data_IF_516198785481
#
_entry.id   IF_516198785481
#
_cell.length_a   1.000
_cell.length_b   1.000
_cell.length_c   1.000
_cell.angle_alpha   90.00
_cell.angle_beta   90.00
_cell.angle_gamma   90.00
#
_symmetry.space_group_name_H-M   'P 1'
#
loop_
_entity.id
_entity.type
_entity.pdbx_description
1 polymer ?
#
# COMPACT_ATOMS: atom_id res chain seq x y z
N UNK A 1 29.43 8.46 -10.12
CA UNK A 1 28.83 9.13 -9.02
C UNK A 1 27.50 9.15 -8.82
N UNK A 2 27.03 8.88 -7.68
CA UNK A 2 25.89 8.66 -7.21
C UNK A 2 24.86 10.21 -7.47
N UNK A 3 25.27 10.53 -7.82
CA UNK A 3 24.33 12.24 -8.33
C UNK A 3 23.39 12.47 -9.80
N UNK A 4 22.35 11.75 -9.74
CA UNK A 4 21.23 11.19 -10.72
C UNK A 4 21.93 11.96 -12.03
N UNK A 5 20.98 11.67 -13.21
CA UNK A 5 21.58 12.83 -14.93
C UNK A 5 20.58 13.95 -14.49
N UNK A 6 21.13 15.28 -14.63
CA UNK A 6 20.36 16.18 -15.00
C UNK A 6 20.59 16.59 -16.31
N UNK A 7 19.55 17.05 -17.56
CA UNK A 7 19.75 17.39 -18.70
C UNK A 7 20.09 18.57 -18.88
N UNK A 8 20.73 18.53 -19.86
CA UNK A 8 20.74 20.06 -20.37
C UNK A 8 20.29 20.83 -20.69
N UNK A 9 20.55 21.92 -21.16
CA UNK A 9 19.21 22.87 -21.50
C UNK A 9 18.68 22.26 -22.67
N UNK A 10 19.33 21.80 -23.73
CA UNK A 10 18.97 21.06 -25.42
C UNK A 10 17.85 19.95 -24.71
N UNK A 11 18.60 19.42 -24.03
CA UNK A 11 18.09 17.87 -23.38
C UNK A 11 16.68 18.43 -22.38
N UNK A 12 16.41 19.29 -21.72
CA UNK A 12 15.38 19.75 -21.56
C UNK A 12 14.19 20.05 -22.45
N UNK A 13 14.47 20.75 -23.67
CA UNK A 13 13.87 21.32 -24.40
C UNK A 13 13.41 19.98 -25.76
N UNK A 14 14.59 18.98 -25.54
CA UNK A 14 14.20 18.03 -26.12
C UNK A 14 12.74 16.90 -25.61
N UNK A 15 13.14 16.83 -24.11
CA UNK A 15 12.03 16.15 -23.17
C UNK A 15 10.69 16.92 -23.05
N UNK A 16 10.85 18.55 -23.29
CA UNK A 16 9.41 18.89 -23.65
C UNK A 16 8.68 18.69 -24.85
N UNK A 17 9.43 18.63 -25.84
CA UNK A 17 8.93 18.17 -27.00
C UNK A 17 8.66 16.42 -27.24
N UNK A 18 9.16 15.71 -26.71
CA UNK A 18 8.81 14.54 -26.13
C UNK A 18 7.69 14.44 -25.70
N UNK A 19 7.46 14.93 -24.21
CA UNK A 19 6.40 14.64 -23.64
C UNK A 19 4.85 15.15 -24.46
N UNK A 20 4.90 15.92 -25.46
CA UNK A 20 3.62 16.71 -26.61
C UNK A 20 3.41 16.08 -27.37
N UNK A 21 4.67 15.09 -27.85
CA UNK A 21 4.09 14.07 -28.83
C UNK A 21 3.43 12.72 -28.07
N UNK A 22 4.01 12.43 -26.90
CA UNK A 22 3.54 11.04 -26.39
C UNK A 22 1.98 12.06 -26.12
N UNK A 23 1.78 12.73 -25.79
CA UNK A 23 0.32 13.13 -25.30
C UNK A 23 -0.79 13.49 -26.15
N UNK A 24 0.03 13.77 -27.36
CA UNK A 24 -1.00 13.48 -28.96
C UNK A 24 -1.17 12.95 -29.12
N UNK A 25 0.00 11.45 -29.36
CA UNK A 25 -0.56 10.21 -29.14
C UNK A 25 -1.52 9.50 -28.80
N UNK A 26 -1.37 9.61 -27.39
CA UNK A 26 -2.17 9.15 -26.13
C UNK A 26 -4.00 10.01 -26.72
N UNK A 27 -3.82 11.39 -27.40
CA UNK A 27 -5.04 11.63 -27.67
C UNK A 27 -5.87 11.26 -28.45
N UNK A 28 -4.80 10.43 -29.75
CA UNK A 28 -5.16 9.61 -30.89
C UNK A 28 -5.60 8.45 -30.61
N UNK A 29 -5.19 7.62 -29.71
CA UNK A 29 -5.56 6.61 -29.39
C UNK A 29 -6.70 6.50 -28.66
N UNK A 30 -7.45 7.47 -27.65
CA UNK A 30 -8.54 7.77 -27.09
C UNK A 30 -9.27 8.27 -28.18
N UNK A 31 -9.45 8.87 -29.03
CA UNK A 31 -10.20 9.54 -30.27
C UNK A 31 -10.11 8.29 -31.25
N UNK A 32 -9.87 7.71 -31.75
CA UNK A 32 -9.61 6.73 -33.22
C UNK A 32 -9.54 5.24 -32.66
N UNK A 33 -8.91 4.84 -31.50
CA UNK A 33 -9.20 3.63 -31.11
C UNK A 33 -10.12 3.28 -29.86
N UNK A 34 -10.70 3.83 -29.09
CA UNK A 34 -11.56 3.59 -28.37
C UNK A 34 -13.36 3.55 -29.07
N UNK A 35 -13.11 3.14 -30.17
CA UNK A 35 -14.70 2.84 -30.96
C UNK A 35 -14.62 1.23 -30.68
N UNK A 36 -13.50 0.62 -30.63
CA UNK A 36 -13.86 -0.90 -30.64
C UNK A 36 -13.60 -1.40 -29.03
N UNK A 37 -15.05 -1.56 -28.42
CA UNK A 37 -14.92 -2.44 -26.95
C UNK A 37 -14.45 -3.56 -26.95
N UNK A 38 -13.33 -3.78 -26.51
CA UNK A 38 -11.97 -4.64 -25.80
C UNK A 38 -10.90 -3.92 -25.10
N UNK A 39 -11.29 -3.02 -23.85
CA UNK A 39 -10.52 -2.51 -23.21
C UNK A 39 -9.45 -3.42 -23.01
N UNK A 40 -8.14 -3.33 -22.85
CA UNK A 40 -7.41 -4.00 -22.49
C UNK A 40 -6.76 -3.19 -21.17
N UNK A 41 -6.87 -3.94 -19.94
CA UNK A 41 -6.64 -3.38 -18.30
C UNK A 41 -5.73 -4.16 -17.75
N UNK A 42 -4.57 -3.40 -17.99
CA UNK A 42 -3.15 -3.61 -17.12
C UNK A 42 -3.38 -2.63 -15.83
N UNK A 43 -3.52 -3.35 -14.58
CA UNK A 43 -3.49 -2.57 -13.14
C UNK A 43 -2.20 -3.41 -12.32
N UNK A 44 -1.22 -2.54 -11.69
CA UNK A 44 -0.11 -3.25 -11.07
C UNK A 44 -0.55 -1.88 -9.96
N UNK A 45 -0.78 -2.61 -8.38
CA UNK A 45 -1.11 -2.35 -7.10
C UNK A 45 0.36 -2.37 -6.58
N UNK A 46 0.58 -1.61 -5.72
CA UNK A 46 1.58 -2.08 -4.31
C UNK A 46 0.78 -1.68 -3.19
N UNK A 47 0.66 -2.73 -2.29
CA UNK A 47 0.04 -2.14 -0.98
C UNK A 47 1.20 -2.79 0.02
N UNK A 48 0.46 -2.09 1.73
CA UNK A 48 0.97 -2.86 2.61
C UNK A 48 -0.51 -3.94 2.82
N UNK A 49 -0.43 -4.85 3.54
CA UNK A 49 -0.78 -5.89 4.21
C UNK A 49 -2.40 -5.25 4.96
N UNK A 50 -3.36 -5.21 4.09
CA UNK A 50 -4.61 -4.84 4.17
C UNK A 50 -5.60 -5.33 3.24
N UNK A 51 -6.71 -6.25 4.45
CA UNK A 51 -7.92 -6.62 3.75
C UNK A 51 -8.27 -6.31 3.05
N UNK A 52 -8.63 -4.71 2.86
CA UNK A 52 -10.02 -3.69 2.12
C UNK A 52 -9.10 -4.03 1.37
N UNK A 53 -7.98 -3.42 0.97
CA UNK A 53 -7.35 -3.25 -0.10
C UNK A 53 -7.45 -4.82 -1.38
N UNK A 54 -7.40 -5.83 -0.84
CA UNK A 54 -7.50 -6.85 -1.87
C UNK A 54 -8.93 -7.27 -1.61
N UNK A 55 -10.24 -6.90 -0.64
CA UNK A 55 -11.44 -6.47 -0.71
C UNK A 55 -11.97 -5.92 -2.48
N UNK A 56 -11.15 -4.45 -2.35
CA UNK A 56 -11.58 -3.31 -3.46
C UNK A 56 -11.19 -4.37 -4.49
N UNK A 57 -10.00 -5.18 -4.35
CA UNK A 57 -8.95 -5.59 -5.75
C UNK A 57 -10.11 -6.45 -6.50
N UNK A 58 -10.49 -7.51 -5.51
CA UNK A 58 -11.37 -8.44 -6.07
C UNK A 58 -12.53 -7.82 -6.75
N UNK A 59 -13.35 -7.08 -6.10
CA UNK A 59 -14.91 -6.37 -6.76
C UNK A 59 -14.46 -5.80 -7.78
N UNK A 60 -13.21 -5.05 -8.29
CA UNK A 60 -12.78 -4.50 -9.24
C UNK A 60 -12.48 -4.88 -10.36
N UNK A 61 -11.76 -6.67 -10.02
CA UNK A 61 -11.85 -7.73 -10.65
C UNK A 61 -13.06 -7.97 -11.51
N UNK A 62 -14.22 -8.16 -10.41
CA UNK A 62 -15.61 -8.16 -11.16
C UNK A 62 -16.57 -7.53 -11.77
N UNK A 63 -16.05 -6.10 -11.45
CA UNK A 63 -17.03 -5.12 -12.24
C UNK A 63 -16.25 -5.43 -13.68
N UNK A 64 -14.88 -5.93 -13.83
CA UNK A 64 -14.52 -5.26 -15.32
C UNK A 64 -14.10 -6.44 -16.05
N UNK A 65 -14.23 -7.77 -15.63
CA UNK A 65 -13.96 -8.91 -15.90
C UNK A 65 -14.70 -9.62 -17.31
N UNK A 66 -16.13 -9.27 -16.81
CA UNK A 66 -16.68 -9.42 -18.49
C UNK A 66 -16.98 -8.51 -19.63
N UNK A 67 -16.32 -6.85 -19.34
CA UNK A 67 -16.12 -6.36 -20.50
C UNK A 67 -14.68 -6.16 -21.02
N UNK A 68 -13.74 -6.33 -20.27
CA UNK A 68 -11.89 -6.34 -20.72
C UNK A 68 -12.25 -7.78 -21.65
N UNK A 69 -11.64 -7.14 -22.33
CA UNK A 69 -10.69 -8.31 -23.20
C UNK A 69 -9.18 -9.11 -22.81
N UNK A 70 -8.79 -8.05 -22.05
CA UNK A 70 -7.57 -8.82 -21.78
C UNK A 70 -7.81 -7.50 -20.50
N UNK A 71 -7.32 -8.52 -19.06
CA UNK A 71 -7.21 -7.72 -17.74
C UNK A 71 -6.11 -8.59 -17.04
N UNK A 72 -5.19 -7.89 -17.03
CA UNK A 72 -3.89 -8.31 -16.40
C UNK A 72 -4.26 -7.01 -15.36
N UNK A 73 -4.65 -8.21 -14.02
CA UNK A 73 -4.17 -7.37 -12.54
C UNK A 73 -3.00 -7.57 -11.54
N UNK A 74 -2.42 -6.71 -10.87
CA UNK A 74 -1.28 -7.22 -10.29
C UNK A 74 -1.32 -6.70 -8.94
N UNK A 75 -1.46 -7.39 -7.44
CA UNK A 75 -1.67 -6.80 -6.79
C UNK A 75 -0.69 -7.30 -5.64
N UNK A 76 0.67 -6.81 -5.65
CA UNK A 76 1.52 -7.02 -4.23
C UNK A 76 1.63 -6.46 -3.23
N UNK A 77 2.33 -7.19 -2.05
CA UNK A 77 2.09 -6.82 -0.52
C UNK A 77 3.86 -6.47 -0.57
N UNK A 78 4.22 -5.19 -0.42
CA UNK A 78 5.70 -4.65 0.17
C UNK A 78 5.75 -3.60 1.44
N UNK A 79 6.98 -3.44 1.68
CA UNK A 79 6.93 -2.57 2.92
C UNK A 79 6.63 -1.03 2.29
N UNK A 80 6.46 0.01 2.92
CA UNK A 80 6.29 1.38 2.71
C UNK A 80 7.08 1.27 2.00
N UNK A 81 8.38 1.82 2.22
CA UNK A 81 9.37 2.30 1.45
C UNK A 81 9.56 1.69 0.06
N UNK A 82 9.53 1.11 -0.11
CA UNK A 82 8.85 -0.27 -1.09
C UNK A 82 8.34 0.23 -1.89
N UNK A 83 6.64 0.21 -1.31
CA UNK A 83 5.98 0.84 -2.47
C UNK A 83 6.10 2.35 -2.79
N UNK A 84 6.20 3.01 -1.92
CA UNK A 84 6.88 4.84 -2.96
C UNK A 84 7.72 4.78 -3.64
N UNK A 85 8.75 3.57 -3.39
CA UNK A 85 9.82 3.11 -4.39
C UNK A 85 9.29 2.84 -5.70
N UNK A 86 7.97 1.88 -6.08
CA UNK A 86 7.51 1.60 -7.29
C UNK A 86 6.80 2.77 -7.62
N UNK A 87 5.95 2.96 -6.85
CA UNK A 87 4.91 4.36 -7.85
C UNK A 87 5.94 5.19 -8.29
N UNK A 88 7.04 5.60 -7.40
CA UNK A 88 8.11 6.69 -7.97
C UNK A 88 8.63 6.05 -9.40
N UNK A 89 8.78 5.46 -9.50
CA UNK A 89 9.67 4.48 -10.39
C UNK A 89 8.39 3.88 -11.86
N UNK A 90 7.70 4.12 -11.48
CA UNK A 90 6.81 4.03 -12.29
C UNK A 90 6.34 2.39 -12.95
N UNK A 91 7.08 1.22 -11.58
CA UNK A 91 6.68 0.28 -11.92
C UNK A 91 5.24 -0.20 -11.40
N UNK A 92 4.44 0.04 -10.54
CA UNK A 92 3.32 -0.09 -10.10
C UNK A 92 2.50 1.55 -10.64
N UNK A 93 1.19 1.42 -10.70
CA UNK A 93 0.51 2.87 -11.12
C UNK A 93 -0.15 3.27 -9.74
N UNK A 94 -0.40 2.64 -9.00
CA UNK A 94 -0.72 3.05 -7.24
C UNK A 94 -0.06 2.58 -6.28
N UNK A 95 0.10 3.00 -5.46
CA UNK A 95 0.38 2.88 -3.99
C UNK A 95 -0.50 2.88 -3.03
N UNK A 96 -1.25 1.83 -2.16
CA UNK A 96 -1.97 2.15 -1.09
C UNK A 96 -1.60 2.20 0.12
N UNK A 97 -1.68 2.65 0.62
CA UNK A 97 -0.91 2.66 2.53
C UNK A 97 -1.58 3.23 3.24
N UNK A 98 -1.11 2.59 4.56
CA UNK A 98 -2.48 3.43 6.06
C UNK A 98 -0.85 3.99 6.71
N UNK A 99 -1.29 5.28 7.73
CA UNK A 99 -0.39 5.94 8.27
C UNK A 99 -0.91 6.44 9.36
N UNK A 100 -0.78 6.87 10.55
CA UNK A 100 -0.88 6.88 11.75
C UNK A 100 -1.52 8.55 11.80
N UNK A 101 -2.19 9.49 11.98
CA UNK A 101 -2.76 10.74 11.88
C UNK A 101 -1.27 11.41 12.93
N UNK A 102 -0.38 11.09 13.71
CA UNK A 102 0.74 11.65 14.17
C UNK A 102 1.71 11.21 13.14
N UNK A 103 2.17 10.66 11.83
CA UNK A 103 3.26 10.58 11.10
C UNK A 103 2.65 10.54 10.02
N UNK A 104 1.02 11.42 9.44
CA UNK A 104 0.97 12.04 7.88
C UNK A 104 1.35 12.92 7.50
N UNK A 105 1.92 14.02 8.41
CA UNK A 105 2.79 14.85 7.91
C UNK A 105 4.17 14.50 7.36
N UNK A 106 4.41 13.76 8.05
CA UNK A 106 6.35 12.74 7.43
C UNK A 106 5.98 12.25 6.28
N UNK A 107 4.05 11.39 6.16
CA UNK A 107 3.90 10.43 4.63
C UNK A 107 4.07 11.72 4.10
N UNK A 108 3.32 12.89 3.68
CA UNK A 108 2.77 13.73 2.77
C UNK A 108 4.52 14.34 2.21
N UNK A 109 5.16 14.80 3.39
CA UNK A 109 6.60 15.16 3.07
C UNK A 109 7.30 14.45 2.49
N UNK A 110 7.24 12.77 2.16
CA UNK A 110 8.38 12.07 1.80
C UNK A 110 7.27 11.89 0.35
N UNK A 111 5.94 11.67 -0.49
CA UNK A 111 5.49 11.78 -1.10
C UNK A 111 6.25 12.94 -2.03
N UNK A 112 5.78 14.37 -1.41
CA UNK A 112 5.88 15.60 -2.25
C UNK A 112 7.77 15.33 -2.72
N UNK A 113 8.80 14.93 -1.57
CA UNK A 113 10.24 14.26 -2.08
C UNK A 113 10.41 13.68 -3.14
N UNK A 114 9.30 13.10 -3.34
CA UNK A 114 9.18 11.79 -4.62
C UNK A 114 8.67 12.18 -5.62
N UNK A 115 8.00 13.29 -5.64
CA UNK A 115 6.67 13.80 -6.64
C UNK A 115 5.84 13.00 -6.60
N UNK A 116 5.40 12.71 -5.57
CA UNK A 116 3.97 12.01 -5.93
C UNK A 116 2.84 12.37 -5.12
N UNK A 117 1.90 12.23 -5.82
CA UNK A 117 0.43 12.81 -4.99
C UNK A 117 -0.30 12.07 -4.49
N UNK A 118 -0.64 12.53 -3.22
CA UNK A 118 -1.72 10.96 -2.53
C UNK A 118 -2.83 11.77 -2.36
N UNK A 119 -3.87 10.70 -2.14
CA UNK A 119 -5.58 11.28 -2.09
C UNK A 119 -5.93 10.49 -0.64
N UNK A 120 -6.38 10.83 0.68
CA UNK A 120 -6.84 10.23 2.02
C UNK A 120 -7.86 9.27 1.49
N UNK A 121 -8.44 7.72 1.67
CA UNK A 121 -9.20 7.36 0.90
C UNK A 121 -10.22 6.88 1.95
N UNK A 122 -9.71 7.02 3.07
CA UNK A 122 -10.64 6.19 4.27
C UNK A 122 -9.76 7.00 5.84
N UNK A 123 -10.66 6.57 6.86
CA UNK A 123 -9.88 7.03 8.29
C UNK A 123 -10.74 5.81 8.99
N UNK A 124 -10.19 4.79 9.79
CA UNK A 124 -10.42 4.05 10.29
C UNK A 124 -9.90 3.73 11.76
N UNK A 125 -10.77 3.50 12.97
CA UNK A 125 -9.94 3.38 14.16
C UNK A 125 -9.09 2.01 14.10
N UNK A 126 -8.46 1.94 14.94
CA UNK A 126 -7.36 1.02 15.44
C UNK A 126 -8.31 -0.17 15.93
N UNK A 127 -7.70 -1.37 15.58
CA UNK A 127 -8.63 -2.72 16.00
C UNK A 127 -7.52 -3.80 16.82
N UNK A 128 -8.01 -4.25 17.86
CA UNK A 128 -7.41 -5.34 17.66
C UNK A 128 -7.93 -6.70 17.40
N UNK A 129 -7.16 -7.49 16.50
CA UNK A 129 -8.14 -8.82 15.53
C UNK A 129 -7.53 -10.08 16.73
N UNK A 130 -8.67 -10.45 16.84
CA UNK A 130 -8.83 -12.00 17.77
C UNK A 130 -9.17 -13.04 17.84
N UNK A 131 -9.19 -13.89 17.68
CA UNK A 131 -10.09 -15.55 17.37
C UNK A 131 -11.62 -14.89 18.17
N UNK A 132 -12.45 -15.59 17.46
CA UNK A 132 -13.59 -15.91 17.80
C UNK A 132 -14.01 -16.03 19.54
N UNK A 133 -13.31 -16.94 19.72
CA UNK A 133 -13.34 -17.11 21.32
C UNK A 133 -12.40 -16.84 21.92
N UNK A 134 -11.91 -15.56 21.70
CA UNK A 134 -11.14 -15.10 22.68
C UNK A 134 -11.87 -14.18 23.56
N UNK A 135 -11.10 -14.31 25.56
CA UNK A 135 -11.84 -13.53 26.08
C UNK A 135 -12.25 -12.42 25.88
N UNK A 136 -11.66 -11.38 24.64
CA UNK A 136 -11.74 -10.24 24.58
C UNK A 136 -12.76 -9.79 23.75
N UNK A 137 -13.13 -11.01 22.44
CA UNK A 137 -14.00 -10.42 21.59
C UNK A 137 -15.11 -10.02 21.76
N UNK A 138 -15.75 -10.23 22.64
CA UNK A 138 -16.77 -9.69 22.91
C UNK A 138 -17.06 -8.35 23.78
N UNK A 139 -15.85 -7.49 23.34
CA UNK A 139 -15.82 -5.79 24.10
C UNK A 139 -15.56 -5.19 22.85
N UNK A 140 -16.58 -4.09 23.24
CA UNK A 140 -16.39 -2.88 21.90
C UNK A 140 -15.40 -2.20 21.50
N UNK A 141 -14.88 -2.09 23.06
CA UNK A 141 -13.45 -1.28 23.01
C UNK A 141 -12.55 -2.12 24.14
N UNK A 142 -11.14 -2.07 23.73
CA UNK A 142 -9.90 -2.67 24.47
C UNK A 142 -8.89 -1.86 24.78
N UNK A 143 -9.00 -1.85 25.95
CA UNK A 143 -7.45 -0.97 26.63
C UNK A 143 -6.38 -1.54 26.61
N UNK A 144 -5.05 -1.14 26.10
CA UNK A 144 -3.98 -1.45 25.99
C UNK A 144 -2.95 -2.16 26.88
N UNK A 145 -3.85 -2.18 28.11
CA UNK A 145 -2.92 -2.98 29.27
C UNK A 145 -4.15 -4.42 29.21
N UNK A 146 -5.27 -4.29 29.05
CA UNK A 146 -5.99 -5.86 28.68
C UNK A 146 -5.28 -6.89 27.39
N UNK A 147 -4.84 -5.97 26.66
CA UNK A 147 -3.86 -6.55 25.70
C UNK A 147 -2.26 -7.30 25.92
N UNK A 148 -1.74 -6.37 27.33
CA UNK A 148 -0.17 -7.10 27.64
C UNK A 148 -0.42 -8.25 28.28
N UNK A 149 -1.95 -8.81 28.56
CA UNK A 149 -1.69 -10.01 29.24
C UNK A 149 -1.30 -11.10 28.38
N UNK A 150 -1.31 -11.07 27.02
CA UNK A 150 -2.17 -11.79 25.86
C UNK A 150 -0.70 -12.28 25.15
N UNK A 151 -0.26 -13.24 23.71
CA UNK A 151 0.65 -13.16 22.96
C UNK A 151 0.54 -11.85 21.96
N UNK A 152 1.11 -11.34 21.73
CA UNK A 152 1.32 -10.35 20.46
C UNK A 152 1.53 -10.84 18.89
N UNK A 153 0.64 -10.97 17.94
CA UNK A 153 1.24 -12.18 16.48
C UNK A 153 1.74 -10.59 15.86
N UNK A 154 2.60 -10.62 15.75
CA UNK A 154 3.28 -9.25 14.77
C UNK A 154 4.05 -9.94 13.63
N UNK A 155 3.91 -8.62 12.74
CA UNK A 155 4.99 -9.48 11.18
C UNK A 155 6.40 -9.08 11.30
N UNK A 156 7.40 -9.96 11.19
CA UNK A 156 8.99 -9.50 10.95
C UNK A 156 9.20 -8.38 9.77
N UNK A 157 9.25 -6.50 10.44
CA UNK A 157 9.76 -6.20 9.85
C UNK A 157 11.08 -6.32 10.07
N UNK A 158 12.02 -6.29 8.83
CA UNK A 158 13.13 -6.92 8.76
C UNK A 158 14.25 -5.43 9.14
N UNK A 159 13.59 -4.23 8.97
CA UNK A 159 14.23 -3.06 9.72
C UNK A 159 13.71 -2.95 11.08
N UNK A 160 13.81 -2.58 11.88
CA UNK A 160 13.50 -2.45 13.34
C UNK A 160 14.25 -0.83 13.77
N UNK A 161 15.22 -0.29 12.37
CA UNK A 161 15.72 0.89 12.98
C UNK A 161 14.84 1.97 11.58
N UNK A 162 14.88 1.11 10.73
CA UNK A 162 13.50 2.13 10.14
C UNK A 162 12.32 2.61 10.33
N UNK A 163 12.27 3.70 10.10
CA UNK A 163 10.55 4.07 10.26
C UNK A 163 9.64 3.34 9.54
N UNK A 164 8.48 2.39 10.38
CA UNK A 164 7.67 1.55 10.17
C UNK A 164 6.64 2.59 10.24
N UNK A 165 6.09 3.31 9.21
CA UNK A 165 4.89 4.21 9.04
C UNK A 165 3.67 3.20 9.66
N UNK A 166 3.71 2.27 9.83
CA UNK A 166 2.65 1.10 10.13
C UNK A 166 2.73 0.22 10.77
N UNK A 167 4.37 -0.28 11.49
CA UNK A 167 3.76 -1.65 11.77
C UNK A 167 3.44 -0.95 13.69
N UNK A 168 2.70 -1.72 14.28
CA UNK A 168 2.41 -2.07 15.91
C UNK A 168 2.01 -0.75 16.32
N UNK A 169 1.03 0.06 16.44
CA UNK A 169 0.73 1.07 17.28
C UNK A 169 1.30 0.36 18.43
N UNK A 170 1.23 -0.51 18.93
CA UNK A 170 2.27 -1.03 20.22
C UNK A 170 3.69 -0.98 20.29
N UNK A 171 4.36 -1.43 19.29
CA UNK A 171 5.96 -0.55 19.36
C UNK A 171 5.77 0.91 19.84
N UNK A 172 5.00 1.80 19.60
CA UNK A 172 5.30 3.14 20.53
C UNK A 172 5.24 3.13 21.78
N UNK A 173 4.47 2.11 22.59
CA UNK A 173 4.67 1.92 23.89
C UNK A 173 5.42 0.76 23.84
N UNK A 174 6.68 1.19 24.45
CA UNK A 174 7.74 0.57 24.63
C UNK A 174 7.59 -0.58 26.00
N UNK A 175 6.15 -0.35 26.42
CA UNK A 175 5.97 -1.60 27.39
C UNK A 175 6.39 -2.91 26.79
N UNK A 176 7.14 -3.93 27.28
CA UNK A 176 7.92 -5.13 27.57
C UNK A 176 6.52 -6.17 26.72
N UNK A 177 5.98 -6.66 26.22
CA UNK A 177 5.17 -7.25 25.61
C UNK A 177 5.90 -8.84 25.95
N UNK A 178 5.80 -9.61 27.45
CA UNK A 178 6.12 -10.47 27.61
C UNK A 178 6.30 -11.80 26.90
N UNK A 179 5.22 -11.66 26.02
CA UNK A 179 5.31 -12.97 25.01
C UNK A 179 4.58 -12.29 23.55
N UNK A 180 5.66 -12.31 22.54
CA UNK A 180 5.44 -11.71 21.17
C UNK A 180 5.88 -13.57 20.28
N UNK A 181 5.07 -13.50 19.58
CA UNK A 181 5.05 -14.06 17.89
C UNK A 181 5.77 -13.36 16.62
N UNK A 182 6.04 -13.56 15.81
CA UNK A 182 6.52 -12.96 14.76
C UNK A 182 6.22 -13.84 13.44
N UNK A 183 5.72 -12.98 12.73
CA UNK A 183 5.51 -14.27 11.68
C UNK A 183 6.24 -13.41 10.31
N UNK A 184 6.07 -13.76 8.58
CA UNK A 184 6.19 -13.31 7.77
C UNK A 184 5.34 -12.72 6.80
N UNK A 185 4.18 -13.66 6.86
CA UNK A 185 2.89 -14.12 5.57
C UNK A 185 1.56 -13.72 6.61
N UNK A 186 0.87 -13.17 5.80
CA UNK A 186 -0.82 -13.05 6.19
C UNK A 186 -1.10 -14.33 6.59
N UNK A 187 -0.82 -15.22 6.06
CA UNK A 187 -1.69 -16.59 6.03
C UNK A 187 -0.86 -17.33 7.28
N UNK A 188 0.06 -17.46 7.51
CA UNK A 188 0.98 -17.31 8.72
C UNK A 188 0.04 -17.09 10.29
N UNK A 189 -0.29 -15.87 9.68
CA UNK A 189 -0.33 -14.60 10.93
C UNK A 189 -1.96 -15.10 11.54
N UNK A 190 -2.87 -15.07 10.24
CA UNK A 190 -3.82 -15.75 10.65
C UNK A 190 -4.08 -17.13 11.13
N UNK A 191 -3.46 -18.20 10.90
CA UNK A 191 -3.66 -19.85 11.28
C UNK A 191 -2.31 -19.28 12.75
N UNK A 192 -1.91 -18.67 13.32
CA UNK A 192 -1.14 -18.44 14.74
C UNK A 192 -2.38 -17.75 15.44
N UNK A 193 -3.03 -16.60 15.01
CA UNK A 193 -4.08 -15.55 15.62
C UNK A 193 -5.33 -16.91 16.09
N UNK A 194 -5.82 -17.62 15.14
CA UNK A 194 -7.03 -18.52 15.46
C UNK A 194 -6.20 -19.92 16.53
N UNK A 195 -5.10 -20.41 16.35
CA UNK A 195 -4.74 -20.89 16.96
C UNK A 195 -4.08 -20.90 18.56
N UNK A 196 -4.24 -19.42 18.81
CA UNK A 196 -3.50 -18.91 20.23
C UNK A 196 -4.99 -18.20 20.84
#
# INVERSE_FOLDING_TARGET
>A
TNKGVIPTNDGALFLAKVKKVLADMEELDSQYFSCQKTAEITLLIATQRCSVVVNAFVNFYHQNCGEARLLNLVLQEEPTENILRLVANRVCHLGILHTTNDREADFLQMCRNLGLESHLLDESPVCAQVRCGHPLAGQVSIGSKALEAYPHVTYSDEDITKINYCSDIFQYNQNVVEKRIIVQDRGTLLQVIGGT
#
